data_IF_434964962478
#
_entry.id   IF_434964962478
#
_cell.length_a   1.000
_cell.length_b   1.000
_cell.length_c   1.000
_cell.angle_alpha   90.00
_cell.angle_beta   90.00
_cell.angle_gamma   90.00
#
_symmetry.space_group_name_H-M   'P 1'
#
loop_
_entity.id
_entity.type
_entity.pdbx_description
1 polymer ?
#
# COMPACT_ATOMS: atom_id res chain seq x y z
N UNK A 1 -1.12 7.39 -23.67
CA UNK A 1 -0.60 6.26 -22.88
C UNK A 1 -0.15 6.84 -21.51
N UNK A 2 -1.07 6.90 -20.53
CA UNK A 2 -1.45 7.41 -19.15
C UNK A 2 -0.16 7.20 -18.20
N UNK A 3 0.42 8.16 -17.38
CA UNK A 3 1.22 7.81 -16.52
C UNK A 3 0.95 7.29 -15.51
N UNK A 4 1.04 6.13 -15.11
CA UNK A 4 0.64 5.27 -14.44
C UNK A 4 0.92 5.89 -13.17
N UNK A 5 0.17 6.09 -12.36
CA UNK A 5 -0.21 7.31 -11.05
C UNK A 5 0.31 6.27 -10.01
N UNK A 6 2.01 6.32 -9.96
CA UNK A 6 2.32 5.17 -8.58
C UNK A 6 2.90 6.46 -7.68
N UNK A 7 2.53 5.99 -6.86
CA UNK A 7 2.38 7.26 -6.13
C UNK A 7 3.32 6.61 -4.29
N UNK A 8 4.38 5.52 -5.24
CA UNK A 8 5.31 4.47 -4.56
C UNK A 8 6.59 5.49 -4.12
N UNK A 9 6.73 6.24 -5.09
CA UNK A 9 8.33 7.46 -4.66
C UNK A 9 7.44 8.23 -3.41
N UNK A 10 6.39 8.65 -3.46
CA UNK A 10 5.90 9.62 -2.13
C UNK A 10 5.43 8.64 -0.80
N UNK A 11 4.56 7.43 -0.91
CA UNK A 11 4.85 6.42 0.03
C UNK A 11 5.98 6.16 0.69
N UNK A 12 6.76 6.06 -0.42
CA UNK A 12 8.52 5.62 0.20
C UNK A 12 8.89 6.36 0.87
N UNK A 13 9.16 7.83 0.13
CA UNK A 13 9.44 8.94 1.32
C UNK A 13 8.45 9.05 2.50
N UNK A 14 7.32 9.09 2.40
CA UNK A 14 6.95 8.69 3.58
C UNK A 14 7.05 8.08 4.91
N UNK A 15 7.57 6.91 4.63
CA UNK A 15 8.17 5.82 5.66
C UNK A 15 9.36 6.04 6.13
N UNK A 16 10.33 7.10 5.11
CA UNK A 16 11.37 7.46 5.56
C UNK A 16 11.36 7.79 7.13
N UNK A 17 12.06 7.22 7.91
CA UNK A 17 12.04 7.25 9.22
C UNK A 17 10.92 7.01 9.94
N UNK A 18 10.28 5.93 9.94
CA UNK A 18 9.61 4.63 10.49
C UNK A 18 10.98 3.74 10.13
N UNK A 19 10.72 2.88 11.47
CA UNK A 19 11.78 1.71 11.81
C UNK A 19 11.30 0.75 11.71
N UNK A 20 10.97 0.46 10.47
CA UNK A 20 10.18 -0.62 9.56
C UNK A 20 11.02 -1.26 8.31
N UNK A 21 10.80 -2.57 8.22
CA UNK A 21 11.25 -2.97 7.07
C UNK A 21 10.03 -2.87 5.55
N UNK A 22 10.82 -2.57 4.73
CA UNK A 22 9.57 -2.40 3.56
C UNK A 22 9.72 -3.36 2.35
N UNK A 23 8.89 -4.34 2.32
CA UNK A 23 8.63 -5.29 0.83
C UNK A 23 7.61 -4.10 0.01
N UNK A 24 8.42 -3.72 -1.34
CA UNK A 24 7.27 -3.21 -2.63
C UNK A 24 7.63 -4.61 -3.33
N UNK A 25 6.14 -5.23 -3.60
CA UNK A 25 5.12 -5.86 -4.15
C UNK A 25 5.17 -5.42 -5.88
N UNK A 26 5.82 -5.55 -6.68
CA UNK A 26 5.14 -5.21 -7.96
C UNK A 26 5.34 -6.31 -8.69
N UNK A 27 4.70 -6.27 -9.99
CA UNK A 27 4.01 -6.78 -11.21
C UNK A 27 6.02 -6.95 -11.67
N UNK A 28 6.01 -7.63 -12.90
CA UNK A 28 6.87 -7.58 -13.49
C UNK A 28 7.45 -6.62 -14.41
N UNK A 29 6.36 -6.52 -14.90
CA UNK A 29 6.12 -4.63 -15.91
C UNK A 29 5.85 -3.82 -15.11
N UNK A 30 5.94 -3.77 -13.84
CA UNK A 30 6.03 -2.33 -13.11
C UNK A 30 7.36 -2.28 -12.09
N UNK A 31 8.42 -3.52 -12.85
CA UNK A 31 9.64 -3.33 -11.89
C UNK A 31 10.53 -2.25 -12.08
N UNK A 32 10.65 -1.76 -13.59
CA UNK A 32 11.22 -0.63 -14.13
C UNK A 32 10.68 0.80 -13.29
N UNK A 33 9.78 1.13 -12.63
CA UNK A 33 9.09 2.31 -12.61
C UNK A 33 9.11 2.53 -11.05
N UNK A 34 9.77 1.31 -10.19
CA UNK A 34 10.27 1.54 -8.30
C UNK A 34 11.64 1.25 -8.69
N UNK A 35 12.29 2.09 -7.75
CA UNK A 35 13.64 2.27 -7.21
C UNK A 35 13.67 2.32 -5.67
N UNK A 36 14.49 1.62 -5.27
CA UNK A 36 14.79 1.29 -3.90
C UNK A 36 15.37 2.50 -3.46
N UNK A 37 14.62 3.38 -2.11
CA UNK A 37 15.31 5.16 -2.44
C UNK A 37 16.06 4.37 -0.83
N UNK A 38 16.32 3.56 0.01
CA UNK A 38 16.63 3.48 0.74
C UNK A 38 16.96 1.96 1.47
N UNK A 39 17.92 1.48 2.14
CA UNK A 39 18.19 0.49 2.51
C UNK A 39 17.34 -0.73 3.29
N UNK A 40 15.97 -0.13 4.06
CA UNK A 40 14.99 -0.97 4.39
C UNK A 40 14.22 -1.36 3.60
N UNK A 41 13.94 -0.61 1.86
CA UNK A 41 13.54 -0.74 1.28
C UNK A 41 13.93 -2.36 0.29
N UNK A 42 13.05 -3.15 0.49
CA UNK A 42 13.06 -4.17 -0.61
C UNK A 42 11.91 -4.83 -1.74
N UNK A 43 12.22 -4.27 -2.91
CA UNK A 43 11.80 -4.54 -4.21
C UNK A 43 11.19 -5.84 -4.37
N UNK A 44 10.14 -6.56 -4.49
CA UNK A 44 10.43 -7.99 -4.91
C UNK A 44 9.10 -8.26 -6.14
N UNK A 45 9.41 -9.29 -7.23
CA UNK A 45 8.64 -9.04 -8.31
C UNK A 45 7.49 -10.41 -8.29
N UNK A 46 6.52 -10.13 -8.64
CA UNK A 46 5.78 -11.81 -9.22
C UNK A 46 5.72 -12.09 -7.31
N UNK A 47 5.16 -11.84 -6.10
CA UNK A 47 5.41 -12.60 -4.79
C UNK A 47 3.69 -12.55 -4.72
N UNK A 48 3.05 -13.79 -4.59
CA UNK A 48 1.90 -14.04 -3.72
C UNK A 48 1.45 -13.29 -2.83
N UNK A 49 0.12 -12.59 -2.60
CA UNK A 49 0.41 -12.05 -1.52
C UNK A 49 -0.35 -12.77 -0.32
N UNK A 50 -1.39 -13.79 -0.38
CA UNK A 50 -1.15 -14.47 0.97
C UNK A 50 -0.18 -15.34 1.10
N UNK A 51 1.20 -15.62 1.14
CA UNK A 51 2.17 -15.76 1.24
C UNK A 51 3.05 -14.81 2.00
N UNK A 52 2.75 -13.83 1.52
CA UNK A 52 3.51 -12.97 2.19
C UNK A 52 3.13 -11.70 3.73
N UNK A 53 1.36 -11.89 3.12
CA UNK A 53 0.42 -11.18 4.49
C UNK A 53 0.99 -11.27 5.76
N UNK A 54 0.54 -12.60 6.17
CA UNK A 54 0.67 -13.32 7.41
C UNK A 54 2.11 -13.05 8.09
N UNK A 55 2.95 -12.27 7.41
CA UNK A 55 4.27 -11.95 8.15
C UNK A 55 4.43 -10.45 8.31
N UNK A 56 3.00 -9.60 7.88
CA UNK A 56 3.54 -8.47 7.62
C UNK A 56 2.66 -7.56 9.09
N UNK A 57 2.95 -6.66 9.41
CA UNK A 57 2.13 -5.43 10.61
C UNK A 57 1.19 -5.14 9.66
N UNK A 58 1.28 -4.51 8.58
CA UNK A 58 0.42 -3.70 7.83
C UNK A 58 0.78 -3.94 6.06
N UNK A 59 -0.24 -3.19 5.48
CA UNK A 59 -0.34 -3.58 3.82
C UNK A 59 -0.66 -1.70 3.69
N UNK A 60 0.54 -1.17 2.64
CA UNK A 60 -0.51 -0.31 1.63
C UNK A 60 -0.67 -0.52 0.34
N UNK A 61 -2.00 0.00 0.24
CA UNK A 61 -2.26 -0.55 -1.26
C UNK A 61 -3.70 0.57 -1.78
N UNK A 62 -3.98 0.49 -3.14
CA UNK A 62 -4.63 1.76 -3.88
C UNK A 62 -6.19 0.94 -3.90
N UNK A 63 -6.38 -0.25 -3.07
CA UNK A 63 -7.86 -0.80 -2.87
C UNK A 63 -8.41 -1.94 -3.98
N UNK A 64 -7.13 -2.39 -4.44
CA UNK A 64 -8.02 -3.83 -5.21
C UNK A 64 -8.77 -4.80 -4.60
N UNK A 65 -9.66 -5.42 -5.17
CA UNK A 65 -10.81 -6.09 -4.25
C UNK A 65 -9.87 -7.41 -3.71
N UNK A 66 -9.01 -7.63 -4.36
CA UNK A 66 -8.15 -9.09 -4.42
C UNK A 66 -6.93 -8.65 -3.25
N UNK A 67 -6.36 -7.92 -3.11
CA UNK A 67 -5.57 -7.45 -2.13
C UNK A 67 -6.76 -7.61 -0.82
N UNK A 68 -7.39 -6.75 -1.14
CA UNK A 68 -8.78 -5.95 0.53
C UNK A 68 -8.66 -7.20 1.49
N UNK A 69 -9.24 -8.42 0.31
CA UNK A 69 -10.20 -9.90 0.89
C UNK A 69 -8.57 -10.68 0.82
N UNK A 70 -7.85 -10.20 0.56
CA UNK A 70 -6.20 -11.22 1.24
C UNK A 70 -5.96 -10.47 2.43
N UNK A 71 -5.77 -9.41 2.64
CA UNK A 71 -5.31 -8.55 4.01
C UNK A 71 -6.49 -8.91 4.95
N UNK A 72 -7.70 -8.91 4.63
CA UNK A 72 -8.52 -9.00 5.55
C UNK A 72 -8.59 -10.50 6.37
N UNK A 73 -8.25 -11.50 5.24
CA UNK A 73 -8.43 -12.74 5.42
C UNK A 73 -6.94 -13.25 6.54
N UNK A 74 -6.03 -12.65 6.35
CA UNK A 74 -4.81 -12.50 7.12
C UNK A 74 -4.72 -11.69 8.35
N UNK A 75 -5.81 -10.92 8.61
CA UNK A 75 -6.03 -10.21 9.57
C UNK A 75 -5.11 -9.13 9.80
N UNK A 76 -4.20 -8.67 8.76
CA UNK A 76 -3.26 -7.46 8.32
C UNK A 76 -4.24 -6.22 8.26
N UNK A 77 -3.71 -5.16 9.32
CA UNK A 77 -4.21 -3.88 8.77
C UNK A 77 -3.76 -3.33 7.84
N UNK A 78 -4.67 -2.82 7.39
CA UNK A 78 -4.53 -1.67 5.26
C UNK A 78 -4.79 -0.59 5.75
N UNK A 79 -3.60 0.06 4.99
CA UNK A 79 -3.75 1.14 4.85
C UNK A 79 -3.66 1.62 2.87
N UNK A 80 -5.07 2.07 2.84
CA UNK A 80 -6.23 2.08 1.41
C UNK A 80 -5.74 3.33 0.67
N UNK A 81 -5.39 3.36 -0.18
CA UNK A 81 -5.11 4.69 -0.84
C UNK A 81 -5.96 5.10 -2.33
N UNK A 82 -7.25 5.01 -2.23
CA UNK A 82 -7.83 4.10 -3.41
C UNK A 82 -7.94 5.58 -4.70
N UNK A 83 -7.21 4.86 -6.06
CA UNK A 83 -7.32 5.56 -7.22
C UNK A 83 -8.68 5.76 -7.92
N UNK A 84 -9.49 5.00 -7.67
CA UNK A 84 -10.50 5.16 -8.28
C UNK A 84 -11.61 5.22 -7.13
N UNK A 85 -12.90 6.41 -7.55
CA UNK A 85 -14.18 6.94 -7.17
C UNK A 85 -14.99 5.92 -6.04
N UNK A 86 -14.97 4.09 -7.10
CA UNK A 86 -15.69 3.30 -6.55
C UNK A 86 -14.92 2.34 -5.31
N UNK A 87 -13.81 2.52 -5.28
CA UNK A 87 -12.77 1.92 -4.23
C UNK A 87 -13.20 3.02 -2.68
N UNK A 88 -13.27 3.86 -2.93
CA UNK A 88 -12.89 5.32 -1.66
C UNK A 88 -14.56 4.76 -0.39
N UNK A 89 -15.54 4.25 -1.23
CA UNK A 89 -16.78 3.75 -0.64
C UNK A 89 -16.40 2.62 -0.06
N UNK A 90 -15.40 1.58 -0.33
CA UNK A 90 -15.11 0.51 0.01
C UNK A 90 -13.74 0.43 0.65
N UNK A 91 -13.15 1.38 0.66
CA UNK A 91 -11.75 1.73 1.41
C UNK A 91 -12.75 1.98 2.94
N UNK A 92 -13.16 3.62 3.10
CA UNK A 92 -14.36 3.45 4.28
C UNK A 92 -14.71 2.76 5.09
N UNK A 93 -15.45 1.38 4.43
CA UNK A 93 -16.01 0.52 5.24
C UNK A 93 -14.78 -0.14 5.65
N UNK A 94 -13.56 -0.42 4.94
CA UNK A 94 -12.91 -1.13 5.87
C UNK A 94 -12.57 -0.37 6.85
N UNK A 95 -11.80 0.93 6.38
CA UNK A 95 -11.92 1.66 8.08
C UNK A 95 -12.60 2.02 9.37
N UNK A 96 -13.79 1.71 9.18
CA UNK A 96 -15.33 1.92 9.80
C UNK A 96 -15.32 0.78 10.92
N UNK A 97 -14.76 -0.44 9.87
CA UNK A 97 -14.80 -1.74 10.79
C UNK A 97 -13.62 -1.79 11.85
N UNK A 98 -12.53 -0.98 11.29
CA UNK A 98 -11.35 -1.02 12.31
C UNK A 98 -10.24 -1.94 11.74
N UNK A 99 -10.54 -2.22 10.67
CA UNK A 99 -9.38 -3.23 10.24
C UNK A 99 -7.87 -2.08 8.67
N UNK A 100 -7.97 -1.09 9.15
CA UNK A 100 -7.24 -0.39 8.92
C UNK A 100 -7.79 1.03 8.12
N UNK A 101 -7.25 1.76 7.90
CA UNK A 101 -7.38 3.16 7.44
C UNK A 101 -7.77 3.83 6.02
N UNK A 102 -8.44 4.97 5.83
CA UNK A 102 -8.81 5.03 4.58
C UNK A 102 -7.75 6.64 4.13
N UNK A 103 -6.90 6.92 3.40
CA UNK A 103 -6.14 7.63 2.94
C UNK A 103 -6.79 8.05 1.49
N UNK A 104 -7.47 9.28 1.56
CA UNK A 104 -7.81 10.23 0.20
C UNK A 104 -6.69 10.10 -0.68
N UNK A 105 -6.69 10.26 -1.67
CA UNK A 105 -5.64 10.26 -2.95
C UNK A 105 -4.84 11.68 -2.96
N UNK A 106 -6.14 12.56 -2.50
CA UNK A 106 -5.93 14.13 -2.09
C UNK A 106 -4.77 14.46 -1.23
N UNK A 107 -4.86 13.29 0.15
CA UNK A 107 -4.15 13.73 1.17
C UNK A 107 -3.06 12.64 1.34
N UNK A 108 -2.85 11.85 -0.35
CA UNK A 108 -1.44 10.58 0.36
C UNK A 108 -0.46 11.77 0.21
N UNK A 109 -0.17 12.71 1.05
CA UNK A 109 1.47 13.08 1.21
C UNK A 109 1.91 13.01 2.09
N UNK A 110 3.36 12.89 2.05
CA UNK A 110 3.85 12.32 3.19
C UNK A 110 3.65 12.65 4.57
N UNK A 111 2.54 13.98 4.38
CA UNK A 111 2.46 14.32 6.25
C UNK A 111 1.16 13.34 7.16
N UNK A 112 0.51 12.88 6.08
CA UNK A 112 -0.27 11.90 6.69
C UNK A 112 0.32 10.37 6.81
N UNK A 113 0.34 9.64 5.70
CA UNK A 113 1.09 8.40 5.66
C UNK A 113 2.56 8.42 6.96
N UNK A 114 2.36 8.96 7.54
CA UNK A 114 3.48 8.95 8.72
C UNK A 114 2.99 8.77 10.24
N UNK A 115 1.97 9.10 10.05
CA UNK A 115 0.60 9.96 11.36
C UNK A 115 -0.17 8.17 12.11
N UNK A 116 0.15 7.24 11.20
CA UNK A 116 -0.82 6.40 11.52
C UNK A 116 -0.16 4.65 12.02
#
# INVERSE_FOLDING_TARGET
>A
MGSRNLLVPEILTALEGIDAEVVVAVSAADREFVTAASPNVRIKVGLPLHTLLPTCDAIVHHGSSGTMLTAASAGVPQVIVPIFMDRAEIAQLVADSGAGVHVPLEAADTAHLSAG
#
